data_IF_703362234085
#
_entry.id   IF_703362234085
#
_cell.length_a   1.000
_cell.length_b   1.000
_cell.length_c   1.000
_cell.angle_alpha   90.00
_cell.angle_beta   90.00
_cell.angle_gamma   90.00
#
_symmetry.space_group_name_H-M   'P 1'
#
loop_
_entity.id
_entity.type
_entity.pdbx_description
1 polymer ?
#
# COMPACT_ATOMS: atom_id res chain seq x y z
N UNK A 1 -19.86 28.24 16.27
CA UNK A 1 -18.56 27.53 16.72
C UNK A 1 -17.94 26.44 15.49
N UNK A 2 -16.80 27.13 14.90
CA UNK A 2 -16.05 26.39 14.33
C UNK A 2 -15.96 25.19 14.39
N UNK A 3 -16.52 23.80 14.41
CA UNK A 3 -16.19 22.44 15.02
C UNK A 3 -14.68 21.85 14.92
N UNK A 4 -13.79 21.81 16.04
CA UNK A 4 -12.77 21.29 15.93
C UNK A 4 -12.73 19.62 15.06
N UNK A 5 -11.74 19.76 13.97
CA UNK A 5 -11.35 18.65 13.18
C UNK A 5 -10.88 17.47 14.20
N UNK A 6 -11.60 16.38 13.91
CA UNK A 6 -10.98 15.24 14.69
C UNK A 6 -9.77 14.86 13.70
N UNK A 7 -9.53 15.19 12.35
CA UNK A 7 -7.88 14.97 12.22
C UNK A 7 -7.06 16.05 11.13
N UNK A 8 -6.47 16.84 12.29
CA UNK A 8 -6.32 18.42 12.25
C UNK A 8 -4.87 18.36 11.16
N UNK A 9 -3.82 17.17 11.22
CA UNK A 9 -3.41 17.20 10.83
C UNK A 9 -3.37 16.45 9.38
N UNK A 10 -4.42 15.82 9.10
CA UNK A 10 -5.04 14.52 7.81
C UNK A 10 -5.33 16.17 6.98
N UNK A 11 -5.75 16.29 7.39
CA UNK A 11 -6.39 18.03 6.41
C UNK A 11 -5.64 18.79 6.04
N UNK A 12 -3.92 18.83 6.22
CA UNK A 12 -3.71 19.50 6.05
C UNK A 12 -2.47 18.47 4.87
N UNK A 13 -2.74 17.15 4.65
CA UNK A 13 -2.23 16.45 3.76
C UNK A 13 -3.46 15.85 2.18
N UNK A 14 -3.13 16.03 1.59
CA UNK A 14 -3.81 16.06 0.60
C UNK A 14 -3.16 14.87 -0.13
N UNK A 15 -2.03 15.01 -0.61
CA UNK A 15 -1.06 14.50 -1.58
C UNK A 15 0.44 13.85 -0.75
N UNK A 16 1.34 12.94 -1.07
CA UNK A 16 2.40 12.47 -0.22
C UNK A 16 3.18 13.56 0.06
N UNK A 17 3.34 14.34 -1.00
CA UNK A 17 4.53 15.26 -0.90
C UNK A 17 3.61 16.40 0.37
N UNK A 18 2.92 17.11 0.63
CA UNK A 18 2.81 17.18 2.22
C UNK A 18 2.13 16.63 3.28
N UNK A 19 2.92 14.89 3.18
CA UNK A 19 3.28 14.37 4.06
C UNK A 19 4.59 14.36 4.55
N UNK A 20 5.46 14.79 3.99
CA UNK A 20 6.81 14.85 3.72
C UNK A 20 7.19 16.07 4.10
N UNK A 21 6.20 17.46 3.75
CA UNK A 21 6.54 18.65 4.55
C UNK A 21 6.07 18.19 6.39
N UNK A 22 5.72 17.43 7.05
CA UNK A 22 5.50 17.40 8.02
C UNK A 22 6.58 17.17 9.45
N UNK A 23 7.11 17.49 10.40
CA UNK A 23 8.51 16.66 10.88
C UNK A 23 8.00 15.74 11.56
N UNK A 24 8.65 14.76 11.36
CA UNK A 24 8.64 13.55 11.69
C UNK A 24 8.19 13.10 13.07
N UNK A 25 8.19 14.24 14.19
CA UNK A 25 7.75 13.85 15.40
C UNK A 25 6.01 13.87 15.15
N UNK A 26 5.34 14.43 14.53
CA UNK A 26 4.22 14.51 14.06
C UNK A 26 3.23 13.39 13.00
N UNK A 27 4.39 12.21 12.97
CA UNK A 27 3.56 11.45 11.99
C UNK A 27 3.57 10.08 12.63
N UNK A 28 3.39 10.25 14.53
CA UNK A 28 2.60 9.21 15.32
C UNK A 28 1.04 9.70 15.15
N UNK A 29 0.89 11.13 15.31
CA UNK A 29 -0.26 11.48 15.66
C UNK A 29 -0.80 11.42 14.24
N UNK A 30 -0.05 11.58 12.77
CA UNK A 30 -1.04 11.35 11.37
C UNK A 30 -0.99 9.95 11.54
N UNK A 31 -0.31 9.40 11.79
CA UNK A 31 -0.97 7.48 11.20
C UNK A 31 -2.45 7.04 12.53
N UNK A 32 -2.24 8.18 13.69
CA UNK A 32 -3.33 7.71 14.63
C UNK A 32 -5.20 8.33 13.49
N UNK A 33 -4.68 9.73 13.02
CA UNK A 33 -5.64 10.16 12.49
C UNK A 33 -5.91 9.73 10.98
N UNK A 34 -4.95 9.16 10.64
CA UNK A 34 -5.56 8.74 9.39
C UNK A 34 -6.03 7.33 9.49
N UNK A 35 -5.52 6.41 10.62
CA UNK A 35 -6.33 5.55 11.44
C UNK A 35 -7.95 6.05 11.50
N UNK A 36 -8.05 6.52 12.08
CA UNK A 36 -9.26 7.57 12.32
C UNK A 36 -9.86 7.38 11.31
N UNK A 37 -9.95 8.27 10.12
CA UNK A 37 -10.31 8.31 8.63
C UNK A 37 -10.76 7.01 8.40
N UNK A 38 -9.60 6.28 8.37
CA UNK A 38 -9.99 4.73 7.45
C UNK A 38 -11.16 4.27 8.27
N UNK A 39 -11.01 4.08 9.62
CA UNK A 39 -11.96 3.20 10.53
C UNK A 39 -13.57 4.08 9.90
N UNK A 40 -13.70 5.69 10.07
CA UNK A 40 -14.48 6.36 9.39
C UNK A 40 -15.36 6.38 8.32
N UNK A 41 -14.40 5.83 7.50
CA UNK A 41 -14.64 5.52 5.97
C UNK A 41 -15.41 3.88 5.74
N UNK A 42 -14.57 3.13 6.45
CA UNK A 42 -15.18 1.60 6.51
C UNK A 42 -16.29 1.85 6.83
N UNK A 43 -17.05 2.72 7.89
CA UNK A 43 -18.32 1.85 8.43
C UNK A 43 -19.14 2.82 7.51
N UNK A 44 -18.96 3.23 6.64
CA UNK A 44 -20.11 3.48 5.74
C UNK A 44 -20.13 2.80 4.41
N UNK A 45 -18.84 2.20 4.23
CA UNK A 45 -19.06 1.14 2.98
C UNK A 45 -19.10 0.01 2.90
N UNK A 46 -18.66 -0.66 4.13
CA UNK A 46 -18.02 -1.58 4.43
C UNK A 46 -16.69 -1.90 3.55
N UNK A 47 -15.97 -3.18 3.77
CA UNK A 47 -14.82 -3.66 2.58
C UNK A 47 -13.95 -4.25 4.10
N UNK A 48 -12.52 -4.17 3.67
CA UNK A 48 -11.21 -5.02 4.42
C UNK A 48 -10.50 -3.86 5.25
N UNK A 49 -11.48 -4.13 6.54
CA UNK A 49 -11.04 -3.03 7.44
C UNK A 49 -9.86 -3.29 8.28
N UNK A 50 -9.56 -5.13 8.37
CA UNK A 50 -8.34 -5.37 8.98
C UNK A 50 -7.24 -5.19 8.29
N UNK A 51 -7.41 -5.56 7.35
CA UNK A 51 -6.14 -5.53 6.34
C UNK A 51 -5.30 -4.28 6.45
N UNK A 52 -6.66 -3.24 5.58
CA UNK A 52 -6.62 -1.61 5.99
C UNK A 52 -5.95 -0.94 7.47
N UNK A 53 -6.69 -1.81 8.54
CA UNK A 53 -5.95 -0.95 9.66
C UNK A 53 -4.25 -1.67 10.28
N UNK A 54 -4.10 -2.98 9.65
CA UNK A 54 -2.46 -3.42 10.25
C UNK A 54 -1.53 -2.45 8.93
N UNK A 55 -1.71 -1.84 8.44
CA UNK A 55 -1.02 -1.31 7.14
C UNK A 55 -0.99 0.41 7.39
N UNK A 56 -1.05 0.79 8.33
CA UNK A 56 -1.42 2.73 8.48
C UNK A 56 -0.08 3.05 8.88
N UNK A 57 0.28 2.54 9.79
CA UNK A 57 1.77 3.22 9.89
C UNK A 57 2.59 2.67 9.18
N UNK A 58 2.59 1.74 8.28
CA UNK A 58 3.74 1.55 7.01
C UNK A 58 3.09 2.27 6.15
N UNK A 59 2.12 2.56 5.82
CA UNK A 59 1.54 2.99 4.33
C UNK A 59 2.62 4.37 4.79
N UNK A 60 1.92 5.54 5.92
CA UNK A 60 2.31 6.35 6.37
C UNK A 60 4.02 6.75 6.31
N UNK A 61 4.97 5.56 6.24
CA UNK A 61 6.67 5.37 6.51
C UNK A 61 6.68 5.27 5.17
N UNK A 62 6.24 4.47 3.94
CA UNK A 62 6.26 4.57 2.60
C UNK A 62 6.18 5.92 2.15
N UNK A 63 5.47 6.60 2.23
CA UNK A 63 5.03 7.62 1.64
C UNK A 63 5.80 8.76 2.18
N UNK A 64 6.52 8.60 3.51
CA UNK A 64 7.03 9.49 3.82
C UNK A 64 8.74 9.15 3.20
N UNK A 65 8.99 8.49 3.30
CA UNK A 65 10.55 8.22 2.62
C UNK A 65 10.23 7.83 1.11
N UNK A 66 9.55 7.53 0.32
CA UNK A 66 9.61 7.20 -0.70
C UNK A 66 8.15 8.37 -1.91
N UNK A 67 9.35 8.78 -3.14
CA UNK A 67 8.86 10.13 -3.88
C UNK A 67 7.50 9.50 -5.12
N UNK A 68 6.57 8.67 -4.33
CA UNK A 68 5.62 8.28 -5.07
C UNK A 68 4.81 9.90 -5.63
N UNK A 69 4.16 9.65 -7.52
CA UNK A 69 4.54 8.06 -8.18
C UNK A 69 5.79 7.66 -8.72
N UNK A 70 6.80 9.33 -8.71
CA UNK A 70 7.75 8.48 -9.52
C UNK A 70 8.74 7.24 -9.38
N UNK A 71 8.85 7.17 -7.57
CA UNK A 71 8.54 5.78 -6.87
C UNK A 71 7.28 4.72 -6.98
N UNK A 72 7.14 3.58 -7.58
CA UNK A 72 6.26 2.86 -7.78
C UNK A 72 6.31 1.87 -6.14
N UNK A 73 5.06 2.03 -6.23
CA UNK A 73 4.73 1.09 -4.93
C UNK A 73 3.30 0.54 -5.19
N UNK A 74 3.38 -0.57 -5.56
CA UNK A 74 3.10 -1.68 -5.66
C UNK A 74 2.56 -2.49 -4.84
N UNK A 75 0.94 -2.68 -3.93
CA UNK A 75 0.21 -3.35 -3.12
C UNK A 75 -0.20 -4.82 -3.55
N UNK A 76 0.26 -5.72 -3.37
CA UNK A 76 -0.43 -6.79 -3.56
C UNK A 76 -1.35 -7.17 -3.16
N UNK A 77 -2.45 -7.80 -3.90
CA UNK A 77 -3.96 -7.72 -4.06
C UNK A 77 -4.48 -6.43 -4.06
N UNK A 78 -4.03 -5.55 -3.09
CA UNK A 78 -4.68 -3.91 -3.04
C UNK A 78 -5.81 -3.56 -2.11
N UNK A 79 -6.53 -4.88 -1.65
CA UNK A 79 -7.05 -4.86 -0.15
C UNK A 79 -6.83 -4.11 1.08
N UNK A 80 -5.94 -4.17 1.17
CA UNK A 80 -4.95 -3.22 2.69
C UNK A 80 -4.42 -1.88 2.36
N UNK A 81 -5.06 -1.55 0.91
CA UNK A 81 -4.64 -0.03 0.22
C UNK A 81 -5.62 1.11 0.88
N UNK A 82 -6.81 1.06 1.82
CA UNK A 82 -7.77 2.11 2.09
C UNK A 82 -7.00 3.52 2.46
N UNK A 83 -5.91 3.22 3.66
CA UNK A 83 -5.01 4.22 3.74
C UNK A 83 -4.32 5.20 2.99
N UNK A 84 -3.24 4.04 1.97
CA UNK A 84 -2.51 4.56 0.74
C UNK A 84 -4.03 5.50 -0.36
N UNK A 85 -4.96 5.24 -0.76
CA UNK A 85 -6.31 5.88 -1.08
C UNK A 85 -5.94 7.68 -0.71
N UNK A 86 -6.38 7.71 0.57
CA UNK A 86 -6.40 8.56 1.17
C UNK A 86 -5.16 9.63 1.20
N UNK A 87 -4.32 9.08 1.60
CA UNK A 87 -2.98 9.79 1.58
C UNK A 87 -2.64 10.58 -0.03
N UNK A 88 -3.45 10.14 -1.13
CA UNK A 88 -2.90 9.93 -2.38
C UNK A 88 -4.17 11.00 -3.19
N UNK A 89 -4.33 12.09 -2.78
CA UNK A 89 -5.57 12.73 -3.38
C UNK A 89 -7.26 12.19 -3.08
N UNK A 90 -7.66 11.27 -3.23
CA UNK A 90 -8.92 10.46 -2.90
C UNK A 90 -9.51 10.34 -1.33
N UNK A 91 -9.37 11.27 -0.53
CA UNK A 91 -9.83 11.42 0.50
C UNK A 91 -11.27 11.97 0.83
N UNK A 92 -11.53 12.65 -0.39
CA UNK A 92 -13.33 13.26 -0.59
C UNK A 92 -13.98 12.26 -0.96
N UNK A 93 -13.11 11.26 -1.88
CA UNK A 93 -14.02 10.04 -2.15
C UNK A 93 -14.15 9.02 -1.99
N UNK A 94 -13.62 8.88 -0.69
CA UNK A 94 -13.36 7.26 0.34
C UNK A 94 -14.14 6.69 0.70
N UNK A 95 -15.54 7.54 0.84
CA UNK A 95 -17.01 7.09 1.21
C UNK A 95 -17.65 6.50 -0.26
N UNK A 96 -17.21 6.62 -1.22
CA UNK A 96 -17.66 5.93 -2.64
C UNK A 96 -17.14 4.54 -2.74
N UNK A 97 -16.24 3.82 -1.82
CA UNK A 97 -15.21 2.93 -2.13
C UNK A 97 -16.34 1.57 -2.35
N UNK A 98 -16.06 0.81 -3.59
CA UNK A 98 -16.91 -0.67 -3.88
C UNK A 98 -18.32 -0.48 -3.93
N UNK A 99 -18.51 1.13 -4.59
CA UNK A 99 -19.80 1.33 -4.73
C UNK A 99 -19.45 1.57 -6.41
N UNK A 100 -20.72 1.46 -7.57
CA UNK A 100 -21.45 1.57 -8.84
C UNK A 100 -20.09 3.29 -8.81
N UNK A 101 -19.64 3.56 -9.97
CA UNK A 101 -19.26 4.61 -9.82
C UNK A 101 -17.94 5.33 -8.94
N UNK A 102 -17.75 4.97 -8.24
CA UNK A 102 -17.13 5.38 -6.73
C UNK A 102 -15.29 4.48 -7.00
N UNK A 103 -15.11 5.05 -6.07
CA UNK A 103 -13.57 4.13 -5.69
C UNK A 103 -13.56 2.55 -5.74
N UNK A 104 -12.67 2.02 -6.47
CA UNK A 104 -12.29 0.82 -6.56
C UNK A 104 -12.05 -0.30 -5.15
N UNK A 105 -12.59 -1.07 -4.80
CA UNK A 105 -11.39 -1.92 -3.56
C UNK A 105 -10.04 -2.13 -3.24
N UNK A 106 -9.41 -1.79 -4.52
CA UNK A 106 -8.59 -2.44 -4.95
C UNK A 106 -7.41 -1.31 -5.58
N UNK A 107 -6.54 -1.49 -5.69
CA UNK A 107 -5.28 -0.28 -6.43
C UNK A 107 -6.13 -0.89 -7.90
N UNK A 108 -5.65 0.08 -8.86
CA UNK A 108 -6.24 0.37 -10.20
C UNK A 108 -5.33 1.49 -11.01
N UNK A 109 -4.99 0.87 -11.90
CA UNK A 109 -3.94 2.35 -12.70
C UNK A 109 -5.07 3.17 -13.52
N UNK A 110 -6.12 3.19 -13.72
CA UNK A 110 -6.85 4.17 -14.05
C UNK A 110 -7.67 5.10 -13.06
N UNK A 111 -7.64 4.77 -11.75
CA UNK A 111 -8.54 5.34 -10.68
C UNK A 111 -6.68 6.45 -10.12
N UNK A 112 -5.63 6.29 -10.24
CA UNK A 112 -5.05 7.19 -10.19
C UNK A 112 -3.46 6.78 -10.60
N UNK A 113 -2.90 7.51 -10.43
CA UNK A 113 -1.00 8.12 -10.76
C UNK A 113 0.00 6.98 -10.03
N UNK A 114 -1.12 7.01 -8.52
CA UNK A 114 -0.42 6.23 -7.33
C UNK A 114 -0.46 5.41 -7.47
N UNK A 115 -1.17 4.50 -8.66
CA UNK A 115 -1.67 2.57 -8.20
C UNK A 115 -1.11 1.98 -9.54
N UNK A 116 0.31 2.23 -9.84
CA UNK A 116 1.40 1.65 -10.96
C UNK A 116 0.34 0.25 -11.61
N UNK A 117 0.12 -0.62 -10.24
CA UNK A 117 -0.87 -1.75 -11.27
C UNK A 117 -1.76 -1.93 -10.17
N UNK A 118 -2.61 -2.45 -11.12
CA UNK A 118 -3.83 -3.08 -11.18
C UNK A 118 -3.90 -4.28 -10.07
N UNK A 119 -4.60 -4.54 -8.89
CA UNK A 119 -4.09 -5.29 -8.00
C UNK A 119 -5.74 -6.18 -8.06
N UNK A 120 -5.63 -7.37 -7.66
CA UNK A 120 -6.97 -7.89 -7.33
C UNK A 120 -6.71 -9.45 -6.58
N UNK A 121 -5.73 -10.70 -7.81
CA UNK A 121 -5.50 -11.60 -7.39
C UNK A 121 -3.75 -11.57 -6.94
N UNK A 122 -4.07 -12.19 -5.91
CA UNK A 122 -2.70 -11.94 -5.00
C UNK A 122 -1.68 -12.89 -5.67
N UNK A 123 -0.51 -12.15 -5.34
CA UNK A 123 1.15 -12.83 -5.45
C UNK A 123 1.92 -12.20 -6.80
N UNK A 124 1.33 -11.53 -7.29
CA UNK A 124 1.36 -10.70 -8.39
C UNK A 124 2.22 -10.14 -8.64
N UNK A 125 2.88 -8.99 -7.27
CA UNK A 125 3.21 -7.50 -6.86
C UNK A 125 4.96 -7.71 -6.98
N UNK A 126 5.52 -8.94 -6.74
CA UNK A 126 6.88 -9.01 -7.01
C UNK A 126 7.56 -8.92 -8.66
N UNK A 127 6.02 -10.08 -9.00
CA UNK A 127 6.67 -10.17 -10.41
C UNK A 127 6.32 -9.02 -11.36
N UNK A 128 5.78 -8.18 -11.03
CA UNK A 128 4.98 -7.25 -11.58
C UNK A 128 6.18 -6.01 -11.34
N UNK A 129 6.49 -5.76 -10.17
CA UNK A 129 7.73 -4.49 -9.70
C UNK A 129 8.96 -5.54 -10.17
N UNK A 130 9.47 -6.23 -10.41
CA UNK A 130 10.54 -6.48 -11.16
C UNK A 130 10.53 -6.41 -12.46
N UNK A 131 9.25 -6.21 -13.59
CA UNK A 131 9.06 -5.95 -14.53
C UNK A 131 9.31 -4.17 -14.70
N UNK A 132 8.77 -3.76 -14.05
CA UNK A 132 8.84 -2.00 -13.76
C UNK A 132 10.36 -1.80 -13.12
N UNK A 133 11.05 -2.46 -12.54
CA UNK A 133 12.33 -2.25 -12.08
C UNK A 133 13.41 -2.64 -13.46
N UNK A 134 13.35 -3.83 -14.53
CA UNK A 134 14.05 -3.88 -15.58
C UNK A 134 13.45 -2.71 -16.54
N UNK A 135 12.31 -1.93 -16.95
CA UNK A 135 11.79 -1.16 -17.65
C UNK A 135 12.03 -0.17 -17.32
N UNK A 136 12.50 0.72 -15.98
CA UNK A 136 12.97 1.89 -15.43
C UNK A 136 14.66 1.56 -15.92
N UNK A 137 15.45 0.47 -15.72
CA UNK A 137 16.79 0.20 -16.32
C UNK A 137 17.29 0.34 -17.50
N UNK A 138 16.90 0.18 -18.14
CA UNK A 138 16.30 0.39 -19.47
C UNK A 138 16.07 1.70 -20.41
N UNK A 139 15.70 2.48 -19.08
CA UNK A 139 15.26 3.89 -19.45
C UNK A 139 16.38 4.61 -18.47
N UNK A 140 17.41 4.19 -18.39
CA UNK A 140 18.56 4.96 -17.25
C UNK A 140 17.77 5.60 -16.56
N UNK A 141 16.69 5.39 -15.78
CA UNK A 141 16.13 6.07 -14.52
C UNK A 141 16.82 5.44 -13.20
N UNK A 142 16.77 5.90 -12.51
CA UNK A 142 17.35 5.09 -10.50
C UNK A 142 16.20 5.19 -9.74
N UNK A 143 14.66 5.60 -10.19
CA UNK A 143 13.87 5.73 -9.60
C UNK A 143 13.36 4.23 -8.54
N UNK A 144 12.86 4.45 -7.16
CA UNK A 144 12.77 2.71 -6.62
C UNK A 144 11.48 2.29 -7.32
N UNK A 145 10.98 0.90 -6.80
CA UNK A 145 10.22 -0.01 -6.99
C UNK A 145 10.14 -0.97 -5.58
N UNK A 146 9.58 -0.63 -5.13
CA UNK A 146 8.67 -1.41 -3.79
C UNK A 146 7.38 -1.82 -3.87
N UNK A 147 7.44 -3.18 -3.27
CA UNK A 147 6.30 -4.10 -3.39
C UNK A 147 6.06 -4.56 -2.39
N UNK A 148 4.75 -4.16 -1.52
CA UNK A 148 4.26 -4.55 -0.10
C UNK A 148 3.75 -5.79 -0.95
N UNK A 149 3.79 -6.92 0.00
CA UNK A 149 2.89 -8.22 0.25
C UNK A 149 3.18 -8.53 1.31
N UNK A 150 1.48 -9.71 1.74
CA UNK A 150 1.17 -10.21 2.85
C UNK A 150 2.10 -11.71 2.87
N UNK A 151 2.04 -12.16 4.15
CA UNK A 151 3.07 -13.36 3.93
C UNK A 151 1.62 -14.53 3.41
N UNK A 152 0.55 -14.54 3.38
CA UNK A 152 -0.23 -15.23 2.98
C UNK A 152 -0.05 -15.85 1.56
N UNK A 153 0.02 -14.24 0.88
CA UNK A 153 0.32 -14.10 -0.47
C UNK A 153 1.51 -14.68 -1.00
N UNK A 154 2.48 -14.29 -0.09
CA UNK A 154 4.33 -14.91 -0.56
C UNK A 154 4.34 -16.44 0.04
N UNK A 155 3.10 -17.30 0.00
CA UNK A 155 3.41 -18.79 -0.23
C UNK A 155 3.26 -19.11 -1.17
N UNK A 156 2.41 -18.44 -2.75
CA UNK A 156 2.31 -18.66 -4.00
C UNK A 156 3.42 -18.42 -4.63
N UNK A 157 3.97 -19.72 -5.31
CA UNK A 157 4.42 -19.86 -6.34
C UNK A 157 5.34 -18.77 -7.45
N UNK A 158 4.18 -17.91 -7.66
CA UNK A 158 4.58 -16.88 -8.61
C UNK A 158 5.20 -15.76 -7.49
N UNK A 159 4.72 -15.76 -5.95
CA UNK A 159 5.98 -15.03 -5.48
C UNK A 159 7.26 -15.18 -5.40
N UNK A 160 7.69 -16.41 -5.42
CA UNK A 160 9.02 -17.18 -4.95
C UNK A 160 9.40 -17.29 -6.57
N UNK A 161 9.00 -17.99 -8.09
CA UNK A 161 9.44 -17.54 -9.59
C UNK A 161 10.25 -16.02 -9.19
N UNK A 162 9.36 -14.74 -9.02
CA UNK A 162 9.60 -13.55 -9.09
C UNK A 162 10.90 -13.13 -8.28
N UNK A 163 11.32 -13.92 -7.00
CA UNK A 163 12.07 -13.64 -6.32
C UNK A 163 13.60 -14.20 -7.20
N UNK A 164 13.18 -15.49 -7.63
CA UNK A 164 13.99 -15.75 -8.17
C UNK A 164 14.94 -15.38 -9.43
N UNK A 165 13.92 -14.63 -9.91
CA UNK A 165 14.46 -14.21 -10.90
C UNK A 165 14.69 -12.62 -10.64
N UNK A 166 14.30 -11.89 -9.32
CA UNK A 166 14.89 -10.48 -9.07
C UNK A 166 16.50 -11.18 -8.60
N UNK A 167 16.44 -12.00 -8.23
CA UNK A 167 18.40 -12.67 -7.78
C UNK A 167 18.86 -12.79 -8.64
N UNK A 168 18.57 -13.06 -9.90
CA UNK A 168 19.27 -13.60 -11.09
C UNK A 168 19.56 -12.35 -11.68
N UNK A 169 18.75 -11.28 -11.80
CA UNK A 169 18.94 -10.13 -12.59
C UNK A 169 19.65 -9.01 -11.86
N UNK A 170 19.66 -8.88 -10.27
CA UNK A 170 20.12 -8.27 -10.01
C UNK A 170 19.77 -7.14 -10.08
N UNK A 171 18.34 -7.01 -10.11
CA UNK A 171 17.44 -5.76 -10.39
C UNK A 171 17.08 -5.08 -9.15
N UNK A 172 17.33 -3.79 -8.98
CA UNK A 172 16.77 -2.80 -7.57
C UNK A 172 15.58 -3.17 -7.16
N UNK A 173 14.81 -3.89 -6.27
CA UNK A 173 13.68 -4.06 -5.42
C UNK A 173 13.82 -4.05 -4.12
N UNK A 174 12.69 -3.15 -3.87
CA UNK A 174 12.34 -3.55 -2.11
C UNK A 174 10.89 -4.09 -1.93
N UNK A 175 11.53 -5.25 -1.63
CA UNK A 175 10.15 -6.24 -0.93
C UNK A 175 10.02 -5.30 0.22
N UNK A 176 8.55 -5.45 0.79
CA UNK A 176 7.95 -5.03 2.18
C UNK A 176 7.19 -6.51 2.62
N UNK A 177 7.30 -7.13 3.11
CA UNK A 177 6.27 -8.67 3.43
C UNK A 177 5.68 -7.91 4.47
N UNK A 178 4.30 -7.66 4.90
CA UNK A 178 3.59 -7.91 5.70
C UNK A 178 3.40 -8.42 6.31
N UNK A 179 3.62 -9.24 7.38
CA UNK A 179 3.87 -10.45 8.05
C UNK A 179 2.65 -10.08 9.55
N UNK A 180 1.38 -10.89 9.23
CA UNK A 180 0.58 -10.21 10.32
C UNK A 180 -0.28 -11.96 10.86
N UNK A 181 0.71 -13.22 10.59
CA UNK A 181 0.35 -14.57 10.81
C UNK A 181 -1.36 -14.26 10.61
N UNK A 182 -1.53 -13.97 9.16
CA UNK A 182 -2.78 -14.32 8.72
C UNK A 182 -3.25 -13.93 7.39
N UNK A 183 -4.04 -14.74 6.89
CA UNK A 183 -4.73 -14.56 5.24
C UNK A 183 -6.31 -14.21 5.60
N UNK A 184 -6.97 -14.92 4.89
CA UNK A 184 -8.74 -14.82 5.38
C UNK A 184 -8.54 -15.44 6.13
N UNK A 185 -7.84 -17.10 6.82
CA UNK A 185 -7.79 -17.70 7.90
C UNK A 185 -6.28 -17.53 7.97
N UNK A 186 -6.16 -18.17 9.62
CA UNK A 186 -4.39 -18.69 9.70
C UNK A 186 -3.89 -19.22 8.46
N UNK A 187 -2.85 -18.22 8.08
CA UNK A 187 -1.71 -19.09 7.00
C UNK A 187 -1.21 -20.67 7.20
N UNK A 188 -1.07 -20.98 6.10
CA UNK A 188 -0.73 -22.82 6.31
C UNK A 188 0.59 -22.49 5.25
N UNK A 189 1.22 -24.09 5.63
CA UNK A 189 2.63 -23.97 5.60
C UNK A 189 4.27 -23.80 6.14
N UNK A 190 4.88 -24.58 5.25
CA UNK A 190 6.31 -24.27 6.25
C UNK A 190 6.68 -23.25 6.45
N UNK A 191 6.91 -22.12 5.19
CA UNK A 191 7.33 -20.62 4.79
C UNK A 191 6.48 -19.99 6.39
N UNK A 192 5.18 -19.73 6.44
CA UNK A 192 4.46 -19.30 7.54
C UNK A 192 5.08 -19.34 8.70
N UNK A 193 5.35 -20.82 8.88
CA UNK A 193 5.88 -21.16 9.88
C UNK A 193 7.27 -20.90 10.56
N UNK A 194 7.96 -20.59 9.27
CA UNK A 194 9.22 -20.01 9.95
C UNK A 194 9.07 -18.57 9.38
N UNK A 195 8.30 -17.70 9.35
CA UNK A 195 8.64 -16.25 9.07
C UNK A 195 8.06 -15.95 10.64
N UNK A 196 7.14 -16.47 11.07
CA UNK A 196 6.27 -16.15 12.27
C UNK A 196 7.40 -16.42 13.84
N UNK A 197 8.20 -16.26 13.89
CA UNK A 197 9.45 -16.99 14.33
C UNK A 197 10.25 -15.70 15.32
#
# INVERSE_FOLDING_TARGET
>A
MTATSKTPLLDQVRVPADLRALRPDMLRQFADELRTETIDAVSVTGGHLGAGLGVVELTVALHYVFNTPDDRLIWDVGHQCYPHKILTGRRDRIRTLRMGGGLSGFTKRSESAYDPFGAGHSSTSISAGLGMAVGRDLKGRRNNVVCVIGDGAMSAGMAYEAMNNAGSTDSRLVVVLNDNDMSIAPPVGAMSAYLSR
#
